data_IF_567991140439
#
_entry.id   IF_567991140439
#
_cell.length_a   1.000
_cell.length_b   1.000
_cell.length_c   1.000
_cell.angle_alpha   90.00
_cell.angle_beta   90.00
_cell.angle_gamma   90.00
#
_symmetry.space_group_name_H-M   'P 1'
#
loop_
_entity.id
_entity.type
_entity.pdbx_description
1 polymer ?
#
# COMPACT_ATOMS: atom_id res chain seq x y z
N UNK A 1 54.06 -12.63 31.47
CA UNK A 1 53.45 -12.34 30.72
C UNK A 1 52.13 -12.98 30.01
N UNK A 2 52.52 -14.47 29.90
CA UNK A 2 51.52 -15.33 29.07
C UNK A 2 50.13 -15.22 30.13
N UNK A 3 50.07 -15.39 31.45
CA UNK A 3 48.73 -15.24 32.20
C UNK A 3 47.93 -13.72 31.57
N UNK A 4 48.41 -13.01 31.48
CA UNK A 4 47.83 -11.18 31.14
C UNK A 4 47.62 -11.48 29.52
N UNK A 5 48.25 -12.16 28.85
CA UNK A 5 47.45 -12.32 27.54
C UNK A 5 46.40 -13.05 27.22
N UNK A 6 46.05 -14.23 28.08
CA UNK A 6 45.13 -15.26 28.09
C UNK A 6 43.96 -14.52 28.27
N UNK A 7 44.25 -13.68 29.91
CA UNK A 7 43.04 -12.60 30.37
C UNK A 7 42.22 -11.64 29.50
N UNK A 8 43.14 -10.70 29.04
CA UNK A 8 42.46 -10.19 28.08
C UNK A 8 42.20 -10.70 26.64
N UNK A 9 42.78 -11.69 26.34
CA UNK A 9 41.81 -12.92 24.84
C UNK A 9 40.45 -13.47 25.55
N UNK A 10 40.53 -13.85 26.75
CA UNK A 10 38.95 -14.22 27.00
C UNK A 10 38.30 -12.87 27.16
N UNK A 11 38.60 -11.60 27.49
CA UNK A 11 37.61 -10.72 27.90
C UNK A 11 37.11 -10.15 26.61
N UNK A 12 38.13 -10.02 25.64
CA UNK A 12 37.51 -9.75 23.99
C UNK A 12 36.30 -10.98 23.49
N UNK A 13 36.60 -12.02 23.93
CA UNK A 13 36.04 -12.83 23.34
C UNK A 13 34.60 -12.88 24.03
N UNK A 14 34.74 -12.68 25.43
CA UNK A 14 33.05 -12.52 26.13
C UNK A 14 32.57 -11.31 25.79
N UNK A 15 33.01 -10.10 25.22
CA UNK A 15 32.58 -8.98 24.75
C UNK A 15 32.11 -9.53 23.45
N UNK A 16 32.68 -9.88 22.43
CA UNK A 16 32.31 -10.38 21.18
C UNK A 16 31.10 -10.87 20.87
N UNK A 17 31.37 -11.93 22.10
CA UNK A 17 30.00 -13.35 22.26
C UNK A 17 28.76 -12.45 22.42
N UNK A 18 28.76 -11.16 23.83
CA UNK A 18 28.01 -10.34 24.15
C UNK A 18 27.29 -9.70 22.81
N UNK A 19 28.01 -9.06 22.13
CA UNK A 19 27.49 -8.14 21.06
C UNK A 19 27.07 -8.64 19.76
N UNK A 20 27.67 -10.39 19.42
CA UNK A 20 26.95 -11.10 18.83
C UNK A 20 25.75 -11.53 19.18
N UNK A 21 25.52 -11.80 20.82
CA UNK A 21 24.08 -11.93 20.97
C UNK A 21 22.99 -11.24 21.31
N UNK A 22 23.68 -9.45 21.48
CA UNK A 22 22.96 -8.46 21.36
C UNK A 22 22.11 -8.64 19.79
N UNK A 23 23.05 -8.56 19.07
CA UNK A 23 22.66 -8.39 17.53
C UNK A 23 22.05 -9.58 17.00
N UNK A 24 21.96 -10.58 17.49
CA UNK A 24 21.01 -11.55 17.13
C UNK A 24 20.18 -11.41 17.84
N UNK A 25 19.45 -10.93 19.14
CA UNK A 25 18.25 -10.81 20.06
C UNK A 25 18.11 -9.34 19.14
N UNK A 26 18.36 -8.11 18.84
CA UNK A 26 17.96 -7.38 18.07
C UNK A 26 17.58 -7.56 16.90
N UNK A 27 18.23 -8.56 16.16
CA UNK A 27 17.54 -9.65 14.95
C UNK A 27 16.25 -9.87 14.72
N UNK A 28 16.17 -10.59 16.09
CA UNK A 28 15.64 -12.14 15.68
C UNK A 28 14.25 -11.78 16.95
N UNK A 29 14.50 -11.20 18.00
CA UNK A 29 13.49 -11.52 19.44
C UNK A 29 12.85 -9.51 19.06
N UNK A 30 13.77 -8.53 18.98
CA UNK A 30 13.48 -7.32 19.28
C UNK A 30 13.03 -6.75 17.81
N UNK A 31 13.04 -7.10 16.68
CA UNK A 31 13.54 -6.58 15.19
C UNK A 31 12.01 -5.69 14.98
N UNK A 32 10.99 -5.60 15.94
CA UNK A 32 10.02 -4.50 15.84
C UNK A 32 10.19 -3.34 16.46
N UNK A 33 10.63 -3.55 17.28
CA UNK A 33 11.25 -2.97 18.43
C UNK A 33 12.25 -1.80 17.84
N UNK A 34 13.22 -2.52 17.27
CA UNK A 34 14.42 -1.91 16.80
C UNK A 34 13.91 -1.21 15.34
N UNK A 35 13.30 -1.62 14.63
CA UNK A 35 12.68 -1.07 13.45
C UNK A 35 11.72 0.25 13.41
N UNK A 36 10.78 0.39 14.82
CA UNK A 36 10.27 1.56 15.08
C UNK A 36 10.96 2.56 15.83
N UNK A 37 12.46 1.65 16.68
CA UNK A 37 13.25 3.52 16.92
C UNK A 37 13.93 3.43 16.26
N UNK A 38 14.15 2.78 14.77
CA UNK A 38 15.65 3.86 13.69
C UNK A 38 13.79 4.22 12.69
N UNK A 39 13.07 4.12 12.75
CA UNK A 39 11.94 4.67 12.24
C UNK A 39 11.39 5.83 12.78
N UNK A 40 11.45 6.22 13.70
CA UNK A 40 10.85 7.41 14.75
C UNK A 40 12.02 8.12 14.94
N UNK A 41 13.43 8.16 14.86
CA UNK A 41 15.14 8.50 14.57
C UNK A 41 14.83 9.36 13.36
N UNK A 42 14.76 8.45 12.23
CA UNK A 42 14.29 8.97 10.84
C UNK A 42 13.20 10.21 10.74
N UNK A 43 12.22 10.00 11.82
CA UNK A 43 11.25 10.84 11.08
C UNK A 43 11.51 12.31 11.67
N UNK A 44 12.26 11.61 13.06
CA UNK A 44 12.51 13.33 13.83
C UNK A 44 13.58 14.01 13.24
N UNK A 45 14.50 13.35 12.47
CA UNK A 45 15.72 13.98 12.22
C UNK A 45 15.29 14.66 10.73
N UNK A 46 14.17 14.24 9.68
CA UNK A 46 13.18 14.40 9.09
C UNK A 46 12.29 16.05 9.54
N UNK A 47 12.00 15.66 10.81
CA UNK A 47 10.83 17.04 11.00
C UNK A 47 12.23 18.20 11.73
N UNK A 48 13.07 17.99 12.43
CA UNK A 48 14.23 19.05 11.94
C UNK A 48 14.40 19.34 10.98
N UNK A 49 14.87 18.77 9.81
CA UNK A 49 14.68 19.64 8.04
C UNK A 49 13.46 20.35 7.84
N UNK A 50 13.01 20.11 8.15
CA UNK A 50 11.32 20.42 7.87
C UNK A 50 10.91 21.84 9.04
N UNK A 51 11.24 21.64 10.02
CA UNK A 51 12.02 23.41 11.06
C UNK A 51 12.51 24.24 10.50
N UNK A 52 13.52 24.16 9.64
CA UNK A 52 14.20 24.71 8.57
C UNK A 52 13.90 25.55 7.51
N UNK A 53 13.15 24.54 6.95
CA UNK A 53 12.58 24.83 5.84
C UNK A 53 11.57 26.09 5.55
N UNK A 54 11.77 26.95 4.52
CA UNK A 54 11.25 28.09 4.06
C UNK A 54 9.48 27.80 4.46
N UNK A 55 8.66 29.03 4.80
CA UNK A 55 7.08 29.18 5.18
C UNK A 55 6.91 28.20 3.63
N UNK A 56 5.65 27.22 3.63
CA UNK A 56 4.33 26.72 2.12
C UNK A 56 4.46 27.97 1.87
N UNK A 57 4.92 28.49 0.93
CA UNK A 57 4.02 29.57 -0.43
C UNK A 57 2.81 28.83 -0.78
N UNK A 58 1.87 29.84 -1.11
CA UNK A 58 0.52 29.56 -1.80
C UNK A 58 0.80 28.88 -3.36
N UNK A 59 0.36 27.51 -3.26
CA UNK A 59 1.13 26.92 -4.71
C UNK A 59 -0.29 27.55 -5.74
N UNK A 60 0.71 28.46 -6.89
CA UNK A 60 -0.01 28.95 -7.86
C UNK A 60 -0.39 28.15 -8.74
N UNK A 61 0.00 27.20 -9.17
CA UNK A 61 0.10 26.16 -9.70
C UNK A 61 -1.22 25.81 -10.04
N UNK A 62 -2.08 25.71 -11.25
CA UNK A 62 -3.40 25.17 -11.52
C UNK A 62 -3.00 24.42 -11.93
N UNK A 63 -4.06 22.97 -12.09
CA UNK A 63 -3.47 21.87 -12.78
C UNK A 63 -4.92 21.13 -13.30
N UNK A 64 -5.24 21.07 -14.90
CA UNK A 64 -6.27 20.58 -15.19
C UNK A 64 -6.04 18.97 -16.09
N UNK A 65 -6.80 18.20 -15.19
CA UNK A 65 -6.51 16.88 -15.56
C UNK A 65 -7.44 16.56 -16.60
N UNK A 66 -7.16 15.99 -17.70
CA UNK A 66 -8.24 15.04 -18.66
C UNK A 66 -8.30 14.12 -18.52
N UNK A 67 -9.45 13.35 -18.12
CA UNK A 67 -9.72 11.61 -18.05
C UNK A 67 -9.80 11.17 -19.25
N UNK A 68 -8.63 10.28 -19.97
CA UNK A 68 -8.82 9.23 -20.54
C UNK A 68 -10.07 8.34 -20.67
N UNK A 69 -11.21 8.66 -21.42
CA UNK A 69 -12.07 7.82 -21.30
C UNK A 69 -12.06 6.47 -22.80
N UNK A 70 -11.94 5.62 -22.60
CA UNK A 70 -11.56 4.52 -23.34
C UNK A 70 -12.78 3.60 -23.31
N UNK A 71 -13.65 3.71 -24.26
CA UNK A 71 -14.74 3.94 -24.64
C UNK A 71 -14.65 1.66 -25.09
N UNK A 72 -14.37 1.83 -25.68
CA UNK A 72 -13.94 -0.15 -25.83
C UNK A 72 -13.54 -0.91 -24.61
N UNK A 73 -12.15 -0.13 -24.05
CA UNK A 73 -11.96 -1.14 -22.89
C UNK A 73 -12.63 -0.95 -21.82
N UNK A 74 -13.73 0.37 -21.64
CA UNK A 74 -14.87 0.28 -20.71
C UNK A 74 -15.89 -0.71 -20.88
N UNK A 75 -16.31 -1.13 -22.63
CA UNK A 75 -17.55 -1.90 -22.59
C UNK A 75 -16.96 -3.29 -22.44
N UNK A 76 -15.93 -3.79 -22.75
CA UNK A 76 -15.10 -4.69 -22.56
C UNK A 76 -15.21 -5.40 -21.12
N UNK A 77 -14.88 -3.82 -20.33
CA UNK A 77 -14.56 -4.65 -18.47
C UNK A 77 -16.23 -5.04 -18.26
N UNK A 78 -17.12 -3.99 -18.89
CA UNK A 78 -18.93 -4.09 -18.25
C UNK A 78 -19.12 -5.60 -19.14
N UNK A 79 -18.97 -5.69 -20.12
CA UNK A 79 -19.15 -7.09 -20.42
C UNK A 79 -18.63 -8.59 -19.59
N UNK A 80 -17.11 -7.99 -19.61
CA UNK A 80 -16.52 -9.41 -19.15
C UNK A 80 -17.32 -9.80 -17.46
N UNK A 81 -17.43 -8.33 -16.73
CA UNK A 81 -18.06 -8.46 -15.38
C UNK A 81 -19.54 -8.69 -15.17
N UNK A 82 -19.85 -8.84 -16.03
CA UNK A 82 -21.34 -8.16 -16.34
C UNK A 82 -22.59 -7.39 -15.66
N UNK A 83 -21.60 -6.41 -15.75
CA UNK A 83 -21.79 -5.25 -14.60
C UNK A 83 -23.96 -4.74 -14.18
N UNK A 84 -23.94 -5.42 -15.40
CA UNK A 84 -25.83 -5.02 -15.80
C UNK A 84 -25.95 -5.96 -14.48
N UNK A 85 -25.74 -7.03 -14.09
CA UNK A 85 -26.45 -7.69 -13.03
C UNK A 85 -25.88 -7.18 -11.90
N UNK A 86 -25.17 -6.51 -11.62
CA UNK A 86 -24.53 -5.43 -10.72
C UNK A 86 -25.63 -4.24 -10.22
N UNK A 87 -25.85 -3.47 -11.31
CA UNK A 87 -26.03 -1.90 -11.78
C UNK A 87 -27.49 -2.12 -12.28
N UNK A 88 -28.13 -1.19 -11.83
CA UNK A 88 -29.22 -0.39 -12.70
C UNK A 88 -28.80 0.72 -13.46
N UNK A 89 -29.72 1.34 -14.35
CA UNK A 89 -28.95 2.35 -15.17
C UNK A 89 -29.80 3.53 -14.44
N UNK A 90 -30.65 3.30 -13.86
CA UNK A 90 -31.71 4.50 -13.24
C UNK A 90 -31.19 4.29 -11.48
N UNK A 91 -29.95 4.01 -11.00
CA UNK A 91 -29.30 4.04 -10.11
C UNK A 91 -28.21 5.29 -9.77
N UNK A 92 -28.54 6.11 -8.48
CA UNK A 92 -27.80 7.22 -8.29
C UNK A 92 -26.24 6.83 -8.96
N UNK A 93 -25.32 7.89 -9.37
CA UNK A 93 -23.88 7.73 -8.87
C UNK A 93 -23.91 7.25 -7.73
N UNK A 94 -23.63 7.85 -6.59
CA UNK A 94 -22.99 7.56 -5.42
C UNK A 94 -23.47 5.92 -5.17
N UNK A 95 -24.84 5.26 -5.52
CA UNK A 95 -25.19 4.01 -5.13
C UNK A 95 -24.57 2.99 -5.76
N UNK A 96 -24.26 3.51 -7.26
CA UNK A 96 -23.57 2.80 -8.50
C UNK A 96 -21.37 2.15 -7.54
N UNK A 97 -21.31 3.35 -7.21
CA UNK A 97 -19.72 3.40 -6.59
C UNK A 97 -19.56 2.44 -5.86
N UNK A 98 -21.19 2.53 -4.58
CA UNK A 98 -20.85 1.67 -3.37
C UNK A 98 -21.13 0.33 -3.84
N UNK A 99 -21.92 -0.08 -4.95
CA UNK A 99 -22.21 -1.33 -5.36
C UNK A 99 -20.93 -2.08 -6.01
N UNK A 100 -20.48 -0.86 -6.50
CA UNK A 100 -19.04 -1.69 -7.33
C UNK A 100 -18.11 -2.29 -6.62
N UNK A 101 -17.94 -1.15 -5.27
CA UNK A 101 -17.12 -1.37 -4.41
C UNK A 101 -17.66 -2.90 -3.22
N UNK A 102 -18.69 -2.61 -3.23
CA UNK A 102 -18.80 -3.71 -2.11
C UNK A 102 -19.02 -5.40 -3.18
N UNK A 103 -18.99 -5.28 -4.47
CA UNK A 103 -19.14 -6.02 -5.47
C UNK A 103 -17.06 -6.52 -5.24
N UNK A 104 -16.55 -5.74 -5.50
CA UNK A 104 -14.85 -6.14 -5.20
C UNK A 104 -14.52 -7.03 -3.72
N UNK A 105 -15.28 -6.27 -2.74
CA UNK A 105 -14.89 -6.43 -1.56
C UNK A 105 -15.17 -8.19 -1.14
N UNK A 106 -16.55 -8.17 -1.50
CA UNK A 106 -17.12 -9.43 -1.55
C UNK A 106 -16.41 -10.13 -2.33
N UNK A 107 -15.97 -10.45 -2.98
CA UNK A 107 -15.45 -11.49 -4.36
C UNK A 107 -14.17 -11.47 -3.98
N UNK A 108 -13.34 -10.79 -3.61
CA UNK A 108 -12.01 -10.44 -3.34
C UNK A 108 -11.43 -10.41 -1.81
N UNK A 109 -10.56 -11.48 -0.92
CA UNK A 109 -10.30 -11.17 0.17
C UNK A 109 -9.07 -9.60 0.26
N UNK A 110 -8.90 -9.48 1.37
CA UNK A 110 -8.00 -8.56 1.29
C UNK A 110 -6.10 -9.19 2.19
N UNK A 111 -5.35 -9.18 1.45
CA UNK A 111 -4.14 -9.74 1.48
C UNK A 111 -2.80 -8.96 1.03
N UNK A 112 -1.58 -9.27 1.45
CA UNK A 112 -0.76 -8.84 0.66
C UNK A 112 0.03 -10.10 0.05
N UNK A 113 0.39 -9.80 -1.56
CA UNK A 113 0.88 -10.10 -2.56
C UNK A 113 2.53 -10.65 -2.20
N UNK A 114 2.61 -12.36 -2.63
CA UNK A 114 3.82 -12.54 -2.40
C UNK A 114 4.40 -12.36 -3.71
N UNK A 115 3.53 -12.69 -5.15
CA UNK A 115 3.82 -12.55 -6.36
C UNK A 115 2.98 -11.52 -7.02
N UNK A 116 3.66 -9.86 -7.74
CA UNK A 116 3.50 -9.39 -7.82
C UNK A 116 2.66 -9.63 -9.50
N UNK A 117 1.18 -9.16 -9.63
CA UNK A 117 1.00 -9.47 -11.00
C UNK A 117 1.32 -8.17 -12.31
N UNK A 118 2.14 -9.12 -13.15
CA UNK A 118 2.34 -8.63 -14.31
C UNK A 118 1.69 -7.38 -14.98
N UNK A 119 0.30 -7.39 -14.84
CA UNK A 119 -0.39 -6.37 -15.22
C UNK A 119 -1.53 -6.10 -14.33
N UNK A 120 -1.74 -4.52 -14.46
CA UNK A 120 -2.82 -3.99 -13.72
C UNK A 120 -4.01 -3.51 -14.28
N UNK A 121 -4.65 -3.98 -14.89
CA UNK A 121 -6.39 -3.86 -15.10
C UNK A 121 -7.19 -4.71 -14.79
N UNK A 122 -8.32 -4.27 -14.93
CA UNK A 122 -9.44 -4.93 -14.42
C UNK A 122 -9.40 -6.36 -14.42
N UNK A 123 -9.71 -6.89 -15.61
CA UNK A 123 -9.67 -8.21 -16.44
C UNK A 123 -8.11 -9.01 -15.96
N UNK A 124 -7.39 -8.48 -16.03
CA UNK A 124 -6.54 -9.31 -15.29
C UNK A 124 -6.01 -9.22 -14.19
N UNK A 125 -6.47 -8.74 -13.44
CA UNK A 125 -6.42 -8.81 -12.07
C UNK A 125 -7.37 -9.84 -11.67
N UNK A 126 -8.70 -9.77 -11.76
CA UNK A 126 -9.59 -10.78 -11.95
C UNK A 126 -9.20 -12.33 -11.95
N UNK A 127 -8.69 -12.52 -13.17
CA UNK A 127 -8.04 -13.24 -14.09
C UNK A 127 -6.66 -13.91 -12.83
N UNK A 128 -5.86 -13.08 -12.15
CA UNK A 128 -4.63 -13.43 -11.36
C UNK A 128 -5.40 -13.48 -9.79
N UNK A 129 -6.10 -13.14 -9.50
CA UNK A 129 -6.96 -13.91 -8.21
C UNK A 129 -7.38 -15.23 -8.23
N UNK A 130 -7.81 -15.67 -9.80
CA UNK A 130 -8.70 -17.09 -9.60
C UNK A 130 -7.45 -18.28 -10.23
N UNK A 131 -6.16 -17.67 -10.17
CA UNK A 131 -4.84 -18.62 -10.75
C UNK A 131 -3.89 -18.16 -9.98
N UNK A 132 -3.21 -17.15 -9.36
CA UNK A 132 -2.11 -17.14 -8.70
C UNK A 132 -2.15 -16.57 -7.15
N UNK A 133 -2.79 -15.93 -6.86
CA UNK A 133 -3.37 -15.47 -5.53
C UNK A 133 -4.29 -14.84 -5.33
N UNK A 134 -5.24 -15.32 -4.39
CA UNK A 134 -6.85 -15.30 -4.09
C UNK A 134 -7.16 -13.88 -3.44
N UNK A 135 -5.82 -13.35 -2.98
CA UNK A 135 -6.22 -11.92 -2.47
C UNK A 135 -5.65 -10.88 -2.83
N UNK A 136 -6.38 -9.37 -2.73
CA UNK A 136 -5.41 -7.86 -3.09
C UNK A 136 -5.03 -7.51 -1.83
N UNK A 137 -4.10 -6.64 -1.88
CA UNK A 137 -3.48 -5.33 -0.91
C UNK A 137 -4.36 -4.14 -1.77
N UNK A 138 -4.32 -2.95 -0.46
CA UNK A 138 -5.53 -2.08 -1.12
C UNK A 138 -4.76 -0.83 -2.34
N UNK A 139 -3.87 -1.66 -3.10
CA UNK A 139 -3.50 -0.76 -4.07
C UNK A 139 -4.56 -1.43 -5.01
N UNK A 140 -4.63 -2.95 -5.47
CA UNK A 140 -4.85 -3.86 -5.96
C UNK A 140 -6.53 -3.69 -6.18
N UNK A 141 -6.97 -3.62 -4.95
CA UNK A 141 -8.40 -3.72 -4.71
C UNK A 141 -8.33 -2.02 -5.59
N UNK A 142 -7.70 -1.03 -5.21
CA UNK A 142 -8.49 0.40 -5.79
C UNK A 142 -8.19 0.22 -6.80
N UNK A 143 -7.33 -0.06 -8.15
CA UNK A 143 -6.79 -0.14 -9.50
C UNK A 143 -7.93 -0.80 -10.05
N UNK A 144 -8.76 -2.32 -9.33
CA UNK A 144 -9.55 -2.95 -9.90
C UNK A 144 -10.85 -2.55 -9.75
N UNK A 145 -11.31 -1.41 -9.18
CA UNK A 145 -12.48 -0.83 -8.77
C UNK A 145 -12.50 0.54 -9.23
N UNK A 146 -11.41 1.44 -9.27
CA UNK A 146 -11.15 2.52 -10.61
C UNK A 146 -11.39 2.54 -12.31
N UNK A 147 -10.94 0.77 -12.30
CA UNK A 147 -11.54 0.93 -13.67
C UNK A 147 -13.27 0.22 -13.48
N UNK A 148 -13.56 -0.26 -13.06
CA UNK A 148 -15.10 -0.63 -12.83
C UNK A 148 -15.80 0.80 -12.88
N UNK A 149 -15.65 1.26 -11.53
CA UNK A 149 -16.38 2.33 -11.91
C UNK A 149 -16.16 3.29 -13.75
N UNK A 150 -15.13 3.60 -13.86
CA UNK A 150 -14.69 4.39 -15.27
C UNK A 150 -15.28 3.62 -16.09
N UNK A 151 -15.89 2.34 -16.34
CA UNK A 151 -16.52 1.31 -17.11
C UNK A 151 -18.08 1.83 -17.06
N UNK A 152 -18.51 2.35 -15.89
CA UNK A 152 -19.98 2.93 -16.01
C UNK A 152 -20.29 4.45 -15.87
N UNK A 153 -18.42 5.07 -16.29
CA UNK A 153 -18.77 6.29 -16.36
C UNK A 153 -18.28 7.33 -15.69
N UNK A 154 -18.24 6.68 -14.40
CA UNK A 154 -18.01 7.80 -12.96
C UNK A 154 -16.33 8.13 -12.94
N UNK A 155 -16.21 9.20 -12.95
CA UNK A 155 -14.88 9.88 -12.91
C UNK A 155 -14.39 9.71 -11.27
N UNK A 156 -13.51 9.06 -11.33
CA UNK A 156 -12.37 8.85 -10.13
C UNK A 156 -10.97 8.79 -10.12
N UNK A 157 -10.55 8.68 -9.00
CA UNK A 157 -9.17 8.57 -8.99
C UNK A 157 -8.65 7.71 -8.06
N UNK A 158 -7.48 6.66 -7.77
CA UNK A 158 -6.78 6.63 -7.20
C UNK A 158 -6.01 6.89 -6.30
N UNK A 159 -6.12 7.26 -4.96
CA UNK A 159 -4.49 8.12 -4.33
C UNK A 159 -4.17 7.58 -3.24
N UNK A 160 -2.98 7.54 -2.82
CA UNK A 160 -2.02 7.11 -1.70
C UNK A 160 -2.39 8.19 -0.61
N UNK A 161 -2.83 7.68 0.55
CA UNK A 161 -2.71 8.67 2.32
C UNK A 161 -2.77 7.45 3.17
N UNK A 162 -2.06 7.88 4.51
CA UNK A 162 -2.06 7.39 5.42
C UNK A 162 -3.70 7.47 6.32
N UNK A 163 -3.34 6.05 6.88
CA UNK A 163 -4.37 5.41 7.64
C UNK A 163 -5.16 6.29 8.57
N UNK A 164 -6.35 6.27 8.70
CA UNK A 164 -6.87 6.84 9.63
C UNK A 164 -6.47 6.03 11.23
N UNK A 165 -6.25 5.28 11.15
CA UNK A 165 -5.50 4.12 12.28
C UNK A 165 -4.20 5.13 12.85
N UNK A 166 -3.85 5.31 14.29
CA UNK A 166 -2.63 6.29 14.34
C UNK A 166 -1.34 4.65 14.82
N UNK A 167 -1.98 3.50 14.74
CA UNK A 167 -1.07 2.45 14.97
C UNK A 167 -0.58 1.62 13.50
N UNK A 168 -1.32 2.17 12.48
CA UNK A 168 -1.14 1.41 11.03
C UNK A 168 0.03 2.43 10.53
N UNK A 169 1.09 1.97 10.57
CA UNK A 169 2.34 2.66 9.89
C UNK A 169 2.53 2.52 8.03
N UNK A 170 1.46 1.58 7.32
CA UNK A 170 1.78 1.28 6.61
C UNK A 170 0.81 2.53 5.51
N UNK A 171 1.28 3.33 4.27
CA UNK A 171 0.31 3.55 3.27
C UNK A 171 -1.24 2.96 2.95
N UNK A 172 -2.41 3.52 2.60
CA UNK A 172 -2.65 3.34 2.10
C UNK A 172 -3.52 3.92 0.80
N UNK A 173 -4.37 2.79 -0.33
CA UNK A 173 -4.88 3.24 -1.66
C UNK A 173 -5.97 3.44 -1.63
N UNK A 174 -7.03 4.22 -1.73
CA UNK A 174 -8.77 4.47 -1.82
C UNK A 174 -8.80 5.23 -2.96
N UNK A 175 -9.93 4.96 -3.31
CA UNK A 175 -10.67 5.65 -4.42
C UNK A 175 -10.98 6.72 -3.98
N UNK A 176 -11.26 8.29 -4.58
CA UNK A 176 -11.82 9.25 -5.05
C UNK A 176 -12.61 9.19 -6.02
N UNK A 177 -14.26 8.99 -5.81
CA UNK A 177 -15.10 9.67 -6.61
C UNK A 177 -15.82 10.65 -6.77
#
# INVERSE_FOLDING_TARGET
MKKKIKLVGWSILGILLIAVATLLLARFVFNKQVEAYLCNSLKNEMVEKLKDAGKYVPDTTSYHFAYQKDSVQSQKIREYFKLDTVLSSTMPTWDKAISLARFVAENIPHANQKINPKRCNAIDLWKYTRSIEPAFNCRLHSILLHELLQSEGIVNRFVTCHPADSEDSDCHVVNLV
#
